data_IF_051921941482
#
_entry.id   IF_051921941482
#
_cell.length_a   1.000
_cell.length_b   1.000
_cell.length_c   1.000
_cell.angle_alpha   90.00
_cell.angle_beta   90.00
_cell.angle_gamma   90.00
#
_symmetry.space_group_name_H-M   'P 1'
#
loop_
_entity.id
_entity.type
_entity.pdbx_description
1 polymer ?
#
# COMPACT_ATOMS: atom_id res chain seq x y z
N UNK A 1 34.78 -31.34 21.54
CA UNK A 1 33.34 -31.81 22.21
C UNK A 1 32.55 -31.71 21.00
N UNK A 2 31.85 -33.21 21.29
CA UNK A 2 30.72 -33.49 20.41
C UNK A 2 29.41 -33.38 20.91
N UNK A 3 28.46 -32.30 20.54
CA UNK A 3 27.53 -32.36 21.33
C UNK A 3 26.49 -33.29 20.79
N UNK A 4 25.72 -34.07 21.17
CA UNK A 4 24.60 -34.99 20.58
C UNK A 4 23.36 -34.31 20.98
N UNK A 5 22.58 -34.15 19.79
CA UNK A 5 21.04 -33.05 20.12
C UNK A 5 20.47 -34.38 20.74
N UNK A 6 19.29 -34.01 21.72
CA UNK A 6 18.45 -34.74 22.13
C UNK A 6 16.98 -35.06 21.33
N UNK A 7 16.32 -35.78 21.02
CA UNK A 7 15.30 -35.25 20.32
C UNK A 7 13.80 -34.90 20.67
N UNK A 8 13.23 -33.32 20.94
CA UNK A 8 12.08 -32.99 20.83
C UNK A 8 10.77 -34.14 21.16
N UNK A 9 10.15 -34.21 22.36
CA UNK A 9 9.39 -35.01 22.13
C UNK A 9 8.01 -33.84 21.43
N UNK A 10 7.14 -34.00 20.76
CA UNK A 10 6.09 -33.36 20.04
C UNK A 10 4.99 -33.81 21.02
N UNK A 11 4.52 -33.04 21.64
CA UNK A 11 3.09 -33.19 22.76
C UNK A 11 1.98 -32.81 21.62
N UNK A 12 1.31 -33.10 21.01
CA UNK A 12 -0.34 -33.30 20.54
C UNK A 12 -1.25 -33.05 21.21
N UNK A 13 -1.79 -32.03 21.35
CA UNK A 13 -2.99 -31.76 21.95
C UNK A 13 -3.91 -31.82 21.31
N UNK A 14 -4.94 -32.91 21.15
CA UNK A 14 -6.32 -32.91 21.11
C UNK A 14 -7.15 -31.91 21.12
N UNK A 15 -7.43 -30.90 20.82
CA UNK A 15 -9.05 -29.35 21.12
C UNK A 15 -9.96 -30.74 20.60
N UNK A 16 -10.15 -30.88 22.23
CA UNK A 16 -11.78 -31.34 22.30
C UNK A 16 -13.23 -30.28 21.65
N UNK A 17 -13.74 -30.17 20.81
CA UNK A 17 -15.26 -29.66 20.25
C UNK A 17 -16.33 -30.14 21.17
N UNK A 18 -16.83 -29.65 22.12
CA UNK A 18 -17.79 -30.05 22.83
C UNK A 18 -19.47 -29.57 22.32
N UNK A 19 -19.82 -30.12 21.37
CA UNK A 19 -21.14 -29.29 21.10
C UNK A 19 -22.12 -29.88 21.89
N UNK A 20 -22.82 -29.18 23.17
CA UNK A 20 -23.25 -29.55 23.71
C UNK A 20 -24.75 -29.21 23.47
N UNK A 21 -25.87 -30.37 22.88
CA UNK A 21 -26.71 -30.67 21.86
C UNK A 21 -27.69 -30.74 22.71
N UNK A 22 -28.59 -29.82 23.47
CA UNK A 22 -29.56 -30.01 24.63
C UNK A 22 -31.02 -31.28 24.03
N UNK A 23 -30.78 -32.40 24.53
CA UNK A 23 -31.80 -33.49 23.88
C UNK A 23 -33.28 -33.02 25.18
N UNK A 24 -34.11 -32.86 24.72
CA UNK A 24 -35.36 -33.26 25.74
C UNK A 24 -35.88 -34.18 24.37
N UNK A 25 -36.32 -35.23 25.68
CA UNK A 25 -37.24 -36.22 25.03
C UNK A 25 -38.61 -35.87 25.34
N UNK A 26 -39.49 -36.64 23.97
CA UNK A 26 -40.90 -36.81 24.23
C UNK A 26 -41.51 -37.38 22.64
N UNK A 27 -41.92 -39.22 23.59
CA UNK A 27 -42.99 -39.51 22.54
C UNK A 27 -44.14 -39.00 21.97
N UNK A 28 -44.80 -39.36 20.86
CA UNK A 28 -45.36 -40.13 20.04
C UNK A 28 -45.83 -39.52 18.87
N UNK A 29 -46.23 -40.52 17.91
CA UNK A 29 -46.21 -40.92 16.44
C UNK A 29 -47.69 -40.26 15.89
N UNK A 30 -47.73 -39.39 15.11
CA UNK A 30 -48.53 -39.09 13.76
C UNK A 30 -48.37 -38.81 12.61
N UNK A 31 -48.37 -39.84 11.73
CA UNK A 31 -47.98 -39.28 10.57
C UNK A 31 -48.95 -37.88 9.81
N UNK A 32 -48.01 -37.01 9.65
CA UNK A 32 -48.03 -35.50 9.17
C UNK A 32 -47.16 -35.29 7.95
N UNK A 33 -47.68 -35.70 6.53
CA UNK A 33 -46.94 -35.22 5.16
C UNK A 33 -46.79 -33.49 5.31
N UNK A 34 -45.76 -33.64 5.52
CA UNK A 34 -45.03 -32.09 5.38
C UNK A 34 -44.79 -31.86 3.73
N UNK A 35 -45.38 -31.11 2.73
CA UNK A 35 -44.55 -30.27 1.93
C UNK A 35 -43.28 -29.67 2.25
N UNK A 36 -42.23 -30.28 2.12
CA UNK A 36 -40.79 -29.76 2.20
C UNK A 36 -40.87 -28.91 0.84
N UNK A 37 -41.23 -27.59 1.42
CA UNK A 37 -40.33 -26.09 0.93
C UNK A 37 -39.58 -26.16 1.46
N UNK A 38 -38.24 -26.57 0.68
CA UNK A 38 -36.91 -26.21 1.11
C UNK A 38 -36.95 -24.73 1.26
N UNK A 39 -37.04 -23.58 2.36
CA UNK A 39 -36.86 -22.70 2.34
C UNK A 39 -35.16 -22.43 2.51
N UNK A 40 -34.42 -21.96 1.20
CA UNK A 40 -33.04 -21.53 1.10
C UNK A 40 -33.22 -20.89 2.76
N UNK A 41 -32.41 -21.09 3.15
CA UNK A 41 -32.43 -19.93 4.02
C UNK A 41 -30.97 -19.23 3.79
N UNK A 42 -31.47 -18.06 3.15
CA UNK A 42 -30.43 -16.87 2.63
C UNK A 42 -29.04 -16.89 3.74
N UNK A 43 -28.01 -17.40 3.36
CA UNK A 43 -26.72 -17.23 3.39
C UNK A 43 -26.52 -16.26 4.03
N UNK A 44 -26.68 -16.11 5.26
CA UNK A 44 -26.70 -14.52 6.20
C UNK A 44 -25.04 -14.47 6.02
N UNK A 45 -24.33 -13.66 4.51
CA UNK A 45 -23.03 -13.65 4.55
C UNK A 45 -22.57 -12.81 5.71
N UNK A 46 -21.53 -13.33 6.79
CA UNK A 46 -21.07 -12.62 7.62
C UNK A 46 -20.67 -11.33 7.09
N UNK A 47 -20.42 -10.31 8.01
CA UNK A 47 -19.85 -8.80 7.71
C UNK A 47 -18.31 -9.20 7.12
N UNK A 48 -17.35 -8.75 6.26
CA UNK A 48 -16.31 -8.87 5.78
C UNK A 48 -15.44 -8.27 6.86
N UNK A 49 -14.46 -8.02 7.02
CA UNK A 49 -13.25 -7.60 7.63
C UNK A 49 -12.83 -6.62 7.30
N UNK A 50 -12.34 -5.54 7.83
CA UNK A 50 -11.59 -4.45 7.08
C UNK A 50 -10.28 -4.96 5.77
N UNK A 51 -9.68 -6.22 6.44
CA UNK A 51 -8.42 -6.92 5.51
C UNK A 51 -9.32 -7.72 4.19
N UNK A 52 -10.42 -8.10 4.69
CA UNK A 52 -11.37 -8.64 3.30
C UNK A 52 -11.78 -7.70 2.30
N UNK A 53 -11.84 -6.71 2.91
CA UNK A 53 -12.89 -5.51 2.21
C UNK A 53 -11.87 -4.49 1.45
N UNK A 54 -10.52 -4.77 1.77
CA UNK A 54 -9.66 -4.00 1.29
C UNK A 54 -8.85 -5.09 -0.02
N UNK A 55 -8.59 -6.20 0.41
CA UNK A 55 -8.19 -7.22 -0.60
C UNK A 55 -9.28 -7.29 -1.49
N UNK A 56 -10.91 -7.01 -1.75
CA UNK A 56 -11.48 -6.69 -2.93
C UNK A 56 -11.34 -5.95 -3.50
N UNK A 57 -10.96 -4.71 -3.24
CA UNK A 57 -10.68 -3.18 -4.09
C UNK A 57 -9.27 -3.43 -4.04
N UNK A 58 -8.31 -4.21 -4.30
CA UNK A 58 -7.33 -4.50 -4.79
C UNK A 58 -6.80 -5.45 -5.91
N UNK A 59 -7.64 -6.40 -5.35
CA UNK A 59 -7.84 -7.79 -6.22
C UNK A 59 -8.73 -7.05 -7.86
N UNK A 60 -9.56 -6.37 -7.57
CA UNK A 60 -9.87 -5.59 -8.39
C UNK A 60 -8.83 -4.66 -9.68
N UNK A 61 -7.91 -4.56 -8.78
CA UNK A 61 -7.06 -3.17 -9.83
C UNK A 61 -6.02 -4.11 -10.92
N UNK A 62 -5.50 -3.27 -12.05
CA UNK A 62 -4.71 -3.86 -13.47
C UNK A 62 -3.29 -4.51 -12.49
N UNK A 63 -2.98 -5.33 -12.97
CA UNK A 63 -1.80 -5.98 -12.85
C UNK A 63 -0.69 -4.68 -13.17
N UNK A 64 0.24 -4.55 -12.55
CA UNK A 64 1.39 -3.50 -13.06
C UNK A 64 2.49 -5.16 -13.89
N UNK A 65 3.60 -4.45 -14.85
CA UNK A 65 4.32 -5.17 -14.93
C UNK A 65 5.76 -4.49 -14.71
N UNK A 66 6.69 -5.10 -14.58
CA UNK A 66 8.08 -4.79 -14.13
C UNK A 66 8.95 -4.56 -15.21
N UNK A 67 9.91 -3.66 -15.24
CA UNK A 67 9.89 -2.76 -14.31
C UNK A 67 9.10 -1.56 -14.21
N UNK A 68 8.53 -0.87 -12.85
CA UNK A 68 7.43 -0.18 -13.11
C UNK A 68 7.67 1.11 -12.65
N UNK A 69 7.71 2.18 -13.34
CA UNK A 69 8.30 3.12 -13.59
C UNK A 69 6.85 4.36 -12.83
N UNK A 70 7.23 4.77 -12.12
CA UNK A 70 6.65 5.67 -11.50
C UNK A 70 5.77 6.89 -12.39
N UNK A 71 4.87 7.50 -12.73
CA UNK A 71 4.59 8.15 -13.10
C UNK A 71 3.32 8.51 -13.10
N UNK A 72 2.31 10.06 -13.40
CA UNK A 72 0.82 10.40 -13.72
C UNK A 72 0.99 9.44 -14.69
N UNK A 73 0.04 8.56 -14.80
CA UNK A 73 -0.55 7.64 -15.74
C UNK A 73 -1.78 7.76 -15.23
N UNK A 74 -2.24 8.22 -16.03
CA UNK A 74 -3.99 9.17 -16.06
C UNK A 74 -4.54 7.95 -16.03
N UNK A 75 -4.56 6.77 -16.28
CA UNK A 75 -5.32 5.40 -16.57
C UNK A 75 -5.47 5.01 -15.22
N UNK A 76 -5.00 5.21 -14.23
CA UNK A 76 -5.17 4.93 -12.82
C UNK A 76 -6.15 4.75 -12.38
N UNK A 77 -7.34 3.63 -12.30
CA UNK A 77 -8.98 3.63 -11.53
C UNK A 77 -8.87 3.99 -10.32
N UNK A 78 -9.92 4.65 -10.08
CA UNK A 78 -10.40 5.29 -8.83
C UNK A 78 -10.90 3.95 -8.15
N UNK A 79 -10.98 3.86 -6.80
CA UNK A 79 -10.80 3.22 -6.52
C UNK A 79 -12.18 3.98 -4.91
N UNK A 80 -13.20 3.40 -4.56
CA UNK A 80 -14.03 3.60 -3.65
C UNK A 80 -13.57 3.20 -1.96
N UNK A 81 -13.07 4.25 -1.52
CA UNK A 81 -12.80 3.33 -0.14
C UNK A 81 -13.57 4.08 0.99
N UNK A 82 -14.97 4.83 0.61
CA UNK A 82 -16.45 5.44 1.67
C UNK A 82 -16.04 4.31 2.29
N UNK A 83 -16.29 3.03 2.00
CA UNK A 83 -16.86 2.16 2.82
C UNK A 83 -15.39 2.18 4.35
N UNK A 84 -14.56 2.56 4.46
CA UNK A 84 -13.26 2.76 5.54
C UNK A 84 -13.47 4.36 5.47
N UNK A 85 -14.65 5.51 5.41
CA UNK A 85 -14.36 6.65 6.17
C UNK A 85 -14.16 6.27 7.59
N UNK A 86 -14.53 5.55 8.13
CA UNK A 86 -14.01 5.62 9.83
C UNK A 86 -12.63 5.85 10.11
N UNK A 87 -11.89 5.33 9.12
CA UNK A 87 -10.47 5.42 9.25
C UNK A 87 -9.84 6.46 9.07
N UNK A 88 -8.86 6.87 9.37
CA UNK A 88 -7.70 7.93 9.32
C UNK A 88 -7.01 7.87 7.95
N UNK A 89 -7.75 8.40 7.22
CA UNK A 89 -6.68 8.19 5.27
C UNK A 89 -6.48 9.37 4.80
N UNK A 90 -6.42 10.96 5.32
CA UNK A 90 -5.74 11.54 4.89
C UNK A 90 -4.74 12.29 6.11
N UNK A 91 -4.01 13.14 5.75
CA UNK A 91 -2.72 14.32 6.77
C UNK A 91 -2.19 13.08 6.97
N UNK A 92 -1.37 11.87 6.50
CA UNK A 92 -0.61 11.11 6.80
C UNK A 92 0.48 11.43 6.63
N UNK A 93 1.38 11.35 7.68
CA UNK A 93 2.83 11.36 7.33
C UNK A 93 3.66 11.28 6.39
N UNK A 94 4.98 11.58 5.89
CA UNK A 94 5.71 11.06 4.94
C UNK A 94 6.95 10.77 5.47
N UNK A 95 8.29 10.35 4.90
CA UNK A 95 9.74 10.47 5.04
C UNK A 95 9.84 11.12 3.43
N UNK A 96 10.65 12.61 3.85
CA UNK A 96 11.04 13.49 2.78
C UNK A 96 12.13 13.25 2.75
N UNK A 97 12.99 12.87 1.48
CA UNK A 97 14.32 12.58 1.20
C UNK A 97 15.07 13.81 0.54
N UNK A 98 15.62 14.55 0.89
CA UNK A 98 16.05 15.82 0.69
C UNK A 98 17.25 15.48 0.22
N UNK A 99 17.02 16.18 -1.19
CA UNK A 99 18.51 15.81 -2.07
C UNK A 99 18.36 17.40 -2.60
N UNK A 100 19.66 17.63 -2.98
CA UNK A 100 19.99 18.82 -3.55
C UNK A 100 21.62 18.85 -4.35
N UNK A 101 21.47 19.39 -5.12
CA UNK A 101 22.63 19.70 -5.93
C UNK A 101 22.63 20.89 -6.81
N UNK A 102 24.01 21.61 -6.29
CA UNK A 102 23.71 22.87 -6.39
C UNK A 102 22.91 23.85 -5.67
N UNK A 103 22.15 24.51 -6.68
CA UNK A 103 20.95 25.73 -5.74
C UNK A 103 19.65 24.76 -6.09
N UNK A 104 19.74 23.73 -6.80
CA UNK A 104 18.82 22.90 -7.34
C UNK A 104 18.55 22.35 -5.93
N UNK A 105 16.92 21.81 -5.76
CA UNK A 105 16.65 21.14 -4.36
C UNK A 105 15.30 20.34 -4.58
N UNK A 106 15.12 19.18 -4.07
CA UNK A 106 13.67 18.12 -3.78
C UNK A 106 13.86 18.02 -2.54
N UNK A 107 12.52 17.87 -2.06
CA UNK A 107 11.99 18.28 -0.46
C UNK A 107 12.84 18.59 0.63
N UNK A 108 12.87 19.58 0.37
CA UNK A 108 14.82 20.74 1.15
C UNK A 108 13.41 21.12 2.31
N UNK A 109 12.15 21.40 2.25
CA UNK A 109 11.94 22.02 3.70
C UNK A 109 11.62 21.27 4.88
N UNK A 110 12.20 21.11 5.77
CA UNK A 110 12.23 20.80 7.15
C UNK A 110 10.57 21.09 7.63
N UNK A 111 9.63 21.20 6.89
CA UNK A 111 8.41 21.16 7.52
C UNK A 111 7.43 19.52 7.62
N UNK A 112 6.46 19.59 8.87
CA UNK A 112 5.99 18.54 8.96
C UNK A 112 4.86 18.09 7.82
N UNK A 113 4.86 17.40 6.63
CA UNK A 113 4.63 17.17 5.49
C UNK A 113 3.73 16.11 5.60
N UNK A 114 2.33 15.37 4.94
CA UNK A 114 1.59 14.89 4.92
C UNK A 114 1.04 14.76 3.68
N UNK A 115 0.54 13.69 3.28
CA UNK A 115 -0.39 13.02 1.92
C UNK A 115 -1.62 12.65 2.15
N UNK A 116 -2.83 12.22 1.10
CA UNK A 116 -4.13 12.30 1.42
C UNK A 116 -4.05 10.39 0.60
N UNK A 117 -4.45 9.35 1.09
CA UNK A 117 -4.35 8.26 0.58
C UNK A 117 -5.83 8.58 -0.49
N UNK A 118 -6.80 9.18 0.04
CA UNK A 118 -8.45 9.17 -0.92
C UNK A 118 -8.09 10.77 -0.57
N UNK A 119 -9.11 11.36 -2.02
CA UNK A 119 -9.74 12.60 -1.48
C UNK A 119 -10.86 12.79 -1.00
N UNK A 120 -11.45 13.55 -1.04
CA UNK A 120 -12.65 14.44 -0.23
C UNK A 120 -13.76 13.16 -0.40
N UNK A 121 -14.03 12.61 -1.23
CA UNK A 121 -15.14 11.76 -1.41
C UNK A 121 -14.68 10.54 -1.10
N UNK A 122 -13.18 9.87 -0.41
CA UNK A 122 -13.03 8.88 0.15
C UNK A 122 -12.91 8.47 -1.50
N UNK A 123 -12.10 8.30 -2.69
CA UNK A 123 -11.83 7.84 -3.74
C UNK A 123 -10.10 7.78 -3.75
N UNK A 124 -9.77 6.81 -3.92
CA UNK A 124 -8.27 7.39 -4.01
C UNK A 124 -8.02 6.80 -5.70
N UNK A 125 -6.40 7.55 -5.85
CA UNK A 125 -6.37 6.62 -7.20
C UNK A 125 -4.79 5.90 -6.72
N UNK A 126 -4.54 4.55 -6.83
CA UNK A 126 -4.00 3.65 -6.16
C UNK A 126 -3.65 3.06 -7.23
N UNK A 127 -1.98 2.26 -7.72
CA UNK A 127 -1.82 1.26 -8.22
C UNK A 127 -0.72 0.07 -7.16
N UNK A 128 -1.63 -0.39 -7.20
CA UNK A 128 -1.07 -2.32 -6.85
C UNK A 128 0.30 -2.67 -7.26
N UNK A 129 1.18 -2.41 -6.47
CA UNK A 129 2.66 -3.00 -6.44
C UNK A 129 3.01 -4.38 -6.28
N UNK A 130 2.49 -4.50 -4.61
CA UNK A 130 3.00 -5.87 -4.32
C UNK A 130 2.14 -6.00 -3.32
N UNK A 131 1.59 -7.59 -2.88
CA UNK A 131 1.13 -7.68 -1.90
C UNK A 131 2.06 -8.66 -1.21
N UNK A 132 2.56 -8.33 0.45
CA UNK A 132 2.94 -9.26 1.01
C UNK A 132 2.36 -9.95 2.34
N UNK A 133 2.62 -10.47 3.17
CA UNK A 133 2.16 -11.45 4.40
C UNK A 133 1.73 -10.47 5.31
N UNK A 134 2.49 -9.06 5.40
CA UNK A 134 1.76 -8.26 6.41
C UNK A 134 1.54 -7.00 6.28
N UNK A 135 1.69 -6.52 4.61
CA UNK A 135 1.57 -5.59 4.15
C UNK A 135 1.50 -5.30 2.91
N UNK A 136 0.81 -4.30 1.85
CA UNK A 136 0.62 -4.05 0.51
C UNK A 136 1.18 -2.67 0.42
N UNK A 137 1.75 -2.65 -0.79
CA UNK A 137 2.41 -1.82 -1.25
C UNK A 137 2.00 -1.44 -2.23
N UNK A 138 1.31 0.09 -2.45
CA UNK A 138 0.53 1.05 -3.56
C UNK A 138 1.23 2.22 -3.51
N UNK A 139 1.33 2.45 -4.96
CA UNK A 139 1.75 3.77 -5.46
C UNK A 139 0.61 5.07 -5.02
N UNK A 140 0.87 6.43 -4.53
CA UNK A 140 -0.97 6.86 -4.61
C UNK A 140 -0.20 8.24 -4.95
N UNK A 141 -1.46 8.42 -6.02
CA UNK A 141 -0.92 9.96 -6.91
C UNK A 141 -1.11 11.27 -5.14
N UNK A 142 -1.03 11.73 -4.94
CA UNK A 142 -0.79 13.23 -4.35
C UNK A 142 -0.88 14.38 -4.85
N UNK A 143 -1.39 15.85 -3.81
CA UNK A 143 -1.03 17.14 -5.04
C UNK A 143 -0.12 17.63 -5.31
N UNK A 144 1.05 17.06 -4.28
CA UNK A 144 2.49 17.28 -4.98
C UNK A 144 3.61 16.29 -5.12
N UNK A 145 2.97 15.28 -5.90
CA UNK A 145 3.60 14.03 -6.69
C UNK A 145 3.00 12.86 -6.03
N UNK A 146 4.03 11.97 -6.66
CA UNK A 146 3.42 10.14 -6.28
C UNK A 146 4.28 9.51 -4.89
N UNK A 147 3.55 8.79 -4.23
CA UNK A 147 3.77 8.87 -3.03
C UNK A 147 4.06 6.89 -3.04
N UNK A 148 5.22 6.22 -2.80
CA UNK A 148 4.82 4.59 -2.53
C UNK A 148 4.60 4.82 -1.15
N UNK A 149 3.58 3.42 -0.29
CA UNK A 149 3.34 3.59 0.94
C UNK A 149 2.97 2.23 0.50
N UNK A 150 3.60 1.87 2.14
CA UNK A 150 3.36 0.55 2.93
C UNK A 150 1.92 0.52 3.50
N UNK A 151 1.58 0.20 3.49
CA UNK A 151 0.20 -0.02 4.23
C UNK A 151 -0.34 -1.65 4.79
N UNK A 152 -0.90 -1.53 6.20
CA UNK A 152 -1.32 -3.22 6.56
C UNK A 152 -2.65 -3.18 5.82
N UNK A 153 -2.97 -4.73 5.99
CA UNK A 153 -4.00 -5.13 5.18
C UNK A 153 -5.75 -4.67 6.66
N UNK A 154 -4.99 -3.78 7.15
CA UNK A 154 -6.49 -3.32 7.90
C UNK A 154 -6.67 -1.86 7.44
N UNK A 155 -5.75 -1.05 6.49
CA UNK A 155 -5.31 0.07 5.82
C UNK A 155 -4.84 1.20 6.49
N UNK A 156 -4.21 0.92 7.66
CA UNK A 156 -3.16 1.79 8.51
C UNK A 156 -1.55 1.88 7.66
N UNK A 157 -1.36 2.82 7.98
CA UNK A 157 -0.29 3.52 7.02
C UNK A 157 1.40 2.89 8.23
N UNK A 158 1.93 2.57 7.14
CA UNK A 158 3.31 1.67 7.86
C UNK A 158 4.68 2.81 7.64
N UNK A 159 4.85 2.67 6.49
CA UNK A 159 5.88 3.78 6.12
C UNK A 159 5.55 4.51 4.49
N UNK A 160 5.62 5.59 4.06
CA UNK A 160 5.78 6.48 2.67
C UNK A 160 7.14 7.24 2.51
N UNK A 161 7.40 7.31 1.57
CA UNK A 161 8.36 7.99 0.31
C UNK A 161 7.52 8.65 -0.45
N UNK A 162 8.00 9.94 -1.00
CA UNK A 162 7.73 10.51 -2.06
C UNK A 162 8.93 10.34 -3.15
N UNK A 163 8.06 9.31 -4.49
CA UNK A 163 8.88 8.57 -5.09
C UNK A 163 9.09 9.40 -6.86
N UNK A 164 7.75 10.41 -6.64
CA UNK A 164 8.52 11.24 -7.98
C UNK A 164 7.82 12.90 -7.58
N UNK A 165 8.59 13.88 -7.70
CA UNK A 165 8.67 15.18 -7.45
C UNK A 165 9.24 15.79 -8.54
N UNK A 166 9.04 17.42 -8.56
CA UNK A 166 9.64 18.52 -9.29
C UNK A 166 9.89 19.69 -7.78
N UNK A 167 10.59 20.31 -8.37
CA UNK A 167 11.17 21.56 -7.35
C UNK A 167 9.48 22.40 -7.40
N UNK A 168 9.64 23.18 -6.66
CA UNK A 168 7.89 23.87 -6.77
C UNK A 168 8.42 24.87 -6.98
N UNK A 169 7.00 25.43 -8.48
CA UNK A 169 7.42 25.87 -9.12
C UNK A 169 7.60 27.33 -9.33
N UNK A 170 8.54 28.03 -7.56
CA UNK A 170 8.79 29.57 -8.14
C UNK A 170 9.92 29.88 -8.28
N UNK A 171 11.01 28.55 -8.62
CA UNK A 171 12.49 29.47 -8.77
C UNK A 171 12.72 28.73 -10.37
N UNK A 172 12.47 30.00 -11.56
CA UNK A 172 12.23 30.23 -13.15
C UNK A 172 13.85 29.65 -13.58
N UNK A 173 14.86 29.39 -13.06
CA UNK A 173 16.31 29.46 -13.42
C UNK A 173 16.49 27.98 -13.11
N UNK A 174 16.47 26.77 -12.00
CA UNK A 174 16.72 26.10 -11.02
C UNK A 174 15.42 25.22 -11.73
N UNK A 175 15.79 23.88 -12.43
CA UNK A 175 15.23 22.21 -12.43
C UNK A 175 15.73 21.45 -11.48
N UNK A 176 14.57 21.20 -10.66
CA UNK A 176 15.17 19.80 -9.84
C UNK A 176 13.77 18.82 -10.27
N UNK A 177 14.18 17.20 -10.70
CA UNK A 177 13.16 16.17 -10.31
C UNK A 177 13.32 15.31 -9.97
N UNK A 178 12.37 14.70 -9.47
CA UNK A 178 12.89 12.74 -9.06
C UNK A 178 11.89 12.19 -9.74
N UNK A 179 12.24 10.83 -10.58
CA UNK A 179 11.03 9.84 -11.03
C UNK A 179 12.13 8.72 -10.26
N UNK A 180 11.25 7.65 -10.40
CA UNK A 180 11.52 6.17 -9.79
C UNK A 180 11.46 5.07 -10.41
N UNK A 181 11.95 3.98 -10.33
CA UNK A 181 11.91 2.71 -11.05
C UNK A 181 11.92 1.47 -10.59
N UNK A 182 10.75 0.92 -10.29
CA UNK A 182 10.50 0.24 -9.08
C UNK A 182 10.84 -1.29 -10.03
N UNK A 183 11.75 -2.55 -9.08
CA UNK A 183 11.89 -3.51 -9.45
C UNK A 183 10.95 -5.03 -9.01
N UNK A 184 10.16 -5.55 -9.42
CA UNK A 184 9.73 -6.82 -8.70
C UNK A 184 10.34 -7.59 -7.09
N UNK A 185 11.78 -7.20 -6.91
CA UNK A 185 11.94 -7.44 -5.66
C UNK A 185 12.14 -6.24 -4.49
N UNK A 186 11.03 -5.40 -4.76
CA UNK A 186 10.77 -4.01 -4.13
C UNK A 186 12.28 -2.90 -4.06
N UNK A 187 13.11 -3.35 -4.96
CA UNK A 187 14.15 -2.50 -4.87
C UNK A 187 13.78 -0.99 -5.93
N UNK A 188 13.54 0.19 -4.99
CA UNK A 188 13.40 1.23 -5.77
C UNK A 188 14.19 2.07 -5.83
N UNK A 189 14.89 2.37 -7.02
CA UNK A 189 16.04 3.18 -7.86
C UNK A 189 15.25 4.70 -8.05
N UNK A 190 15.44 5.52 -7.46
CA UNK A 190 15.30 6.93 -7.45
C UNK A 190 16.29 7.75 -8.43
N UNK A 191 15.84 8.05 -9.42
CA UNK A 191 16.55 8.87 -10.19
C UNK A 191 16.35 10.50 -10.13
N UNK A 192 17.17 11.19 -9.81
CA UNK A 192 17.61 12.89 -9.79
C UNK A 192 17.63 13.21 -11.05
N UNK A 193 17.17 14.30 -11.38
CA UNK A 193 17.84 15.09 -12.65
C UNK A 193 18.07 16.50 -11.83
N UNK A 194 19.08 17.88 -12.13
CA UNK A 194 19.28 18.95 -11.73
C UNK A 194 19.46 19.54 -13.26
N UNK A 195 19.42 20.74 -13.16
CA UNK A 195 19.46 21.30 -14.24
C UNK A 195 19.56 23.30 -14.34
N UNK A 196 19.99 23.80 -15.40
CA UNK A 196 19.88 25.18 -15.03
C UNK A 196 19.01 25.39 -16.17
N UNK A 197 17.81 26.15 -16.36
CA UNK A 197 17.12 26.91 -16.64
C UNK A 197 17.40 28.33 -17.51
N UNK A 198 17.97 28.09 -18.40
CA UNK A 198 18.92 29.15 -19.26
C UNK A 198 17.54 30.04 -20.13
N UNK A 199 16.52 29.69 -20.48
CA UNK A 199 15.54 30.94 -21.39
C UNK A 199 13.67 30.04 -20.83
N UNK A 200 12.76 31.06 -21.29
CA UNK A 200 11.84 30.95 -20.87
C UNK A 200 11.05 29.57 -21.85
N UNK A 201 11.76 29.40 -22.94
CA UNK A 201 11.76 28.13 -23.50
C UNK A 201 11.80 26.51 -23.00
N UNK A 202 12.39 26.82 -21.60
CA UNK A 202 12.99 25.76 -20.78
C UNK A 202 14.00 24.80 -21.32
N UNK A 203 14.52 25.60 -22.09
CA UNK A 203 16.35 25.23 -22.02
C UNK A 203 17.19 24.51 -21.03
N UNK A 204 17.80 23.46 -21.27
CA UNK A 204 18.13 23.54 -19.87
C UNK A 204 19.94 22.64 -20.18
N UNK A 205 20.59 23.26 -19.27
CA UNK A 205 22.06 23.68 -19.15
C UNK A 205 22.46 22.56 -17.95
N UNK A 206 23.42 22.61 -18.27
CA UNK A 206 24.67 21.92 -16.78
C UNK A 206 24.00 20.67 -15.89
N UNK A 207 23.19 19.86 -17.11
CA UNK A 207 22.37 18.83 -16.26
C UNK A 207 22.82 18.01 -15.43
N UNK A 208 22.71 17.00 -14.18
CA UNK A 208 23.46 16.79 -13.35
C UNK A 208 22.92 15.56 -12.74
N UNK A 209 22.72 14.44 -12.95
CA UNK A 209 22.14 13.05 -12.65
C UNK A 209 22.95 12.83 -11.11
N UNK A 210 21.90 12.22 -10.46
CA UNK A 210 22.39 11.22 -9.03
C UNK A 210 21.76 10.31 -8.88
N UNK A 211 21.39 8.82 -8.37
CA UNK A 211 20.50 8.13 -8.31
C UNK A 211 20.65 7.65 -6.54
N UNK A 212 19.57 7.22 -6.34
CA UNK A 212 19.40 6.54 -4.93
C UNK A 212 18.87 5.57 -4.82
N UNK A 213 19.31 4.76 -3.71
CA UNK A 213 18.56 3.42 -3.74
C UNK A 213 17.87 2.98 -2.50
N UNK A 214 16.28 2.56 -2.84
CA UNK A 214 15.67 2.06 -1.62
C UNK A 214 15.68 0.45 -1.46
N UNK A 215 14.64 -0.12 -0.70
CA UNK A 215 14.20 -1.54 -0.53
C UNK A 215 13.18 -1.44 0.79
N UNK A 216 12.07 -2.48 0.99
CA UNK A 216 11.12 -2.51 1.64
C UNK A 216 11.85 -3.92 2.34
N UNK A 217 11.34 -3.76 4.07
CA UNK A 217 11.88 -4.64 4.99
C UNK A 217 10.80 -5.28 5.14
N UNK A 218 10.88 -6.54 5.78
CA UNK A 218 9.89 -7.24 6.17
C UNK A 218 8.87 -6.75 6.63
N UNK A 219 9.11 -5.98 7.56
CA UNK A 219 8.49 -4.90 8.60
C UNK A 219 7.33 -3.84 7.60
N UNK A 220 8.05 -3.40 6.39
CA UNK A 220 7.24 -2.74 5.56
C UNK A 220 7.56 -0.97 5.96
N UNK A 221 8.92 -1.30 6.32
CA UNK A 221 9.63 0.15 6.41
C UNK A 221 10.68 0.35 5.06
N UNK A 222 10.54 1.65 4.78
CA UNK A 222 12.04 2.07 3.46
C UNK A 222 13.02 1.89 4.09
N UNK A 223 13.93 0.66 4.03
CA UNK A 223 15.66 1.53 4.38
C UNK A 223 16.08 1.69 2.88
N UNK A 224 17.31 2.54 3.10
CA UNK A 224 18.11 2.84 1.63
C UNK A 224 18.89 2.05 2.08
N UNK A 225 19.36 1.49 0.48
CA UNK A 225 20.15 0.58 -0.24
C UNK A 225 21.38 0.83 -0.11
N UNK A 226 22.35 0.76 0.68
CA UNK A 226 23.56 0.35 0.74
C UNK A 226 24.74 -0.07 -0.63
#
# INVERSE_FOLDING_TARGET
MKITPTPAFKIIFPVMVIIAGCHTKQQTSASLIKDTTKTVAAVVKAPLTDSALLMQHLDSLPAISFPYHSGLNDDVPLIDLSVFAHKKLTKIPFRLIPTAIGASYIDYNQEDTTFDLVNTYYKGQWTLVAKRPRFIVVEVKGDAGMFLVTITHSLECIDAIRIEATNPGNNSHWYANRKSDISADLIITMHHKFALTVDAQGTEEGVEYSTKKWTINKDGHFIKFT
#
